data_IF_031116675362
#
_entry.id   IF_031116675362
#
_cell.length_a   1.000
_cell.length_b   1.000
_cell.length_c   1.000
_cell.angle_alpha   90.00
_cell.angle_beta   90.00
_cell.angle_gamma   90.00
#
_symmetry.space_group_name_H-M   'P 1'
#
loop_
_entity.id
_entity.type
_entity.pdbx_description
1 polymer ?
#
# COMPACT_ATOMS: atom_id res chain seq x y z
N UNK A 1 -5.88 -20.72 -10.18
CA UNK A 1 -6.51 -22.20 -10.64
C UNK A 1 -7.45 -22.08 -11.18
N UNK A 2 -7.34 -22.51 -12.37
CA UNK A 2 -9.12 -22.77 -13.34
C UNK A 2 -9.64 -23.94 -12.79
N UNK A 3 -11.33 -23.62 -11.90
CA UNK A 3 -11.81 -25.35 -12.05
C UNK A 3 -12.46 -25.72 -13.29
N UNK A 4 -11.67 -26.99 -13.01
CA UNK A 4 -12.13 -27.86 -14.93
C UNK A 4 -13.13 -28.26 -14.82
N UNK A 5 -13.52 -27.69 -15.67
CA UNK A 5 -15.21 -27.80 -16.77
C UNK A 5 -16.18 -28.76 -16.39
N UNK A 6 -17.26 -28.48 -15.80
CA UNK A 6 -18.03 -29.46 -15.04
C UNK A 6 -18.46 -30.15 -15.96
N UNK A 7 -18.13 -30.67 -17.35
CA UNK A 7 -18.59 -31.32 -18.47
C UNK A 7 -17.72 -32.73 -18.31
N UNK A 8 -16.42 -33.00 -17.68
CA UNK A 8 -15.49 -33.96 -17.70
C UNK A 8 -16.19 -35.00 -16.72
N UNK A 9 -15.51 -36.25 -16.70
CA UNK A 9 -15.77 -37.54 -16.12
C UNK A 9 -15.21 -37.12 -15.34
N UNK A 10 -16.01 -37.78 -13.71
CA UNK A 10 -14.79 -37.72 -12.39
C UNK A 10 -14.71 -38.73 -11.76
N UNK A 11 -13.31 -39.41 -11.88
CA UNK A 11 -13.12 -40.30 -11.16
C UNK A 11 -12.50 -39.97 -9.52
N UNK A 12 -13.57 -40.50 -8.33
CA UNK A 12 -12.93 -40.53 -7.07
C UNK A 12 -12.64 -41.66 -6.12
N UNK A 13 -12.14 -42.01 -5.68
CA UNK A 13 -11.18 -43.06 -4.70
C UNK A 13 -11.53 -42.69 -3.49
N UNK A 14 -11.91 -43.66 -2.34
CA UNK A 14 -12.87 -42.98 -1.28
C UNK A 14 -12.30 -44.18 -0.13
N UNK A 15 -11.11 -44.05 0.46
CA UNK A 15 -11.09 -45.17 1.42
C UNK A 15 -11.24 -45.08 2.54
N UNK A 16 -11.86 -46.09 3.55
CA UNK A 16 -12.40 -45.65 4.83
C UNK A 16 -11.81 -46.81 5.76
N UNK A 17 -11.52 -46.40 6.81
CA UNK A 17 -11.16 -47.78 7.76
C UNK A 17 -11.74 -47.16 9.39
N UNK A 18 -12.10 -48.36 9.40
CA UNK A 18 -13.40 -48.13 11.05
C UNK A 18 -12.90 -49.32 11.97
N UNK A 19 -13.09 -48.92 13.39
CA UNK A 19 -12.89 -49.66 14.24
C UNK A 19 -13.86 -49.21 15.60
N UNK A 20 -14.82 -50.33 15.37
CA UNK A 20 -15.93 -50.29 16.72
C UNK A 20 -15.20 -51.43 17.82
N UNK A 21 -15.26 -50.95 18.99
CA UNK A 21 -15.31 -51.89 20.03
C UNK A 21 -16.64 -51.98 21.03
N UNK A 22 -17.40 -52.43 20.87
CA UNK A 22 -18.83 -52.78 21.55
C UNK A 22 -18.54 -53.16 23.34
N UNK A 23 -17.64 -52.25 23.87
CA UNK A 23 -17.76 -52.78 25.93
C UNK A 23 -19.20 -52.53 25.99
N UNK A 24 -19.65 -53.70 27.08
CA UNK A 24 -20.92 -54.09 27.99
C UNK A 24 -22.14 -54.24 26.45
N UNK A 25 -21.88 -55.55 25.43
CA UNK A 25 -23.32 -56.60 25.08
C UNK A 25 -23.80 -56.80 26.59
N UNK A 26 -25.68 -56.21 26.55
CA UNK A 26 -26.34 -56.65 28.09
C UNK A 26 -26.18 -58.21 28.21
N UNK A 27 -25.74 -58.90 26.99
CA UNK A 27 -26.19 -60.35 27.04
C UNK A 27 -24.75 -61.12 27.29
N UNK A 28 -23.77 -60.25 27.31
CA UNK A 28 -22.61 -61.39 28.12
C UNK A 28 -21.36 -59.84 28.41
N UNK A 29 -20.87 -60.11 29.71
CA UNK A 29 -20.02 -59.15 29.97
C UNK A 29 -18.35 -59.22 29.87
N UNK A 30 -18.54 -60.37 29.04
CA UNK A 30 -16.82 -61.38 28.72
C UNK A 30 -16.75 -61.20 27.04
N UNK A 31 -17.57 -60.49 26.32
CA UNK A 31 -17.14 -60.84 24.88
C UNK A 31 -17.15 -59.31 24.29
N UNK A 32 -15.70 -58.98 24.42
CA UNK A 32 -15.40 -57.85 23.66
C UNK A 32 -15.61 -58.17 21.94
N UNK A 33 -16.36 -57.33 21.19
CA UNK A 33 -16.66 -57.56 19.89
C UNK A 33 -16.53 -56.36 19.39
N UNK A 34 -14.77 -56.82 19.13
CA UNK A 34 -13.51 -55.79 18.43
C UNK A 34 -14.41 -55.68 16.84
N UNK A 35 -14.69 -55.22 15.84
CA UNK A 35 -14.89 -55.09 14.77
C UNK A 35 -13.82 -54.26 13.97
N UNK A 36 -12.94 -54.56 13.24
CA UNK A 36 -12.41 -53.72 11.97
C UNK A 36 -12.97 -54.26 10.68
N UNK A 37 -12.75 -53.35 10.10
CA UNK A 37 -12.98 -52.79 9.06
C UNK A 37 -12.59 -51.71 8.47
N UNK A 38 -12.12 -52.04 6.98
CA UNK A 38 -11.42 -51.34 5.90
C UNK A 38 -12.26 -51.77 4.20
N UNK A 39 -12.31 -50.80 3.97
CA UNK A 39 -12.90 -50.48 2.28
C UNK A 39 -12.51 -49.11 1.59
N UNK A 40 -12.45 -49.81 0.34
CA UNK A 40 -11.68 -48.61 -0.73
C UNK A 40 -13.02 -48.41 -1.86
N UNK A 41 -13.41 -47.45 -2.12
CA UNK A 41 -14.44 -47.63 -3.13
C UNK A 41 -14.04 -46.39 -4.17
N UNK A 42 -14.41 -46.37 -5.46
CA UNK A 42 -13.97 -46.25 -6.75
C UNK A 42 -15.62 -45.71 -7.46
N UNK A 43 -15.44 -44.78 -7.61
CA UNK A 43 -16.50 -43.57 -8.13
C UNK A 43 -16.21 -43.37 -9.75
N UNK A 44 -17.53 -43.58 -10.48
CA UNK A 44 -16.94 -42.79 -11.72
C UNK A 44 -17.98 -42.20 -12.59
N UNK A 45 -18.01 -40.74 -12.37
CA UNK A 45 -19.56 -40.17 -12.56
C UNK A 45 -19.09 -38.99 -13.88
N UNK A 46 -20.30 -39.37 -14.82
CA UNK A 46 -20.09 -39.05 -16.22
C UNK A 46 -21.78 -38.02 -16.29
N UNK A 47 -21.51 -37.37 -16.45
CA UNK A 47 -22.98 -36.34 -16.82
C UNK A 47 -23.22 -36.66 -18.36
N UNK A 48 -24.39 -36.41 -18.21
CA UNK A 48 -24.86 -36.64 -19.29
C UNK A 48 -25.92 -35.54 -20.32
N UNK A 49 -26.71 -35.14 -19.29
CA UNK A 49 -27.14 -33.39 -18.97
C UNK A 49 -27.74 -33.05 -18.22
N UNK A 50 -27.10 -31.90 -17.84
CA UNK A 50 -26.90 -31.31 -16.90
C UNK A 50 -27.92 -29.50 -17.20
N UNK A 51 -29.13 -29.55 -17.82
CA UNK A 51 -29.36 -28.69 -18.08
C UNK A 51 -28.46 -27.17 -18.22
N UNK A 52 -28.02 -27.15 -19.04
CA UNK A 52 -26.99 -25.61 -19.61
C UNK A 52 -26.08 -25.41 -18.62
N UNK A 53 -25.97 -25.92 -17.05
CA UNK A 53 -25.93 -25.26 -15.81
C UNK A 53 -23.68 -24.98 -16.06
N UNK A 54 -23.34 -26.14 -16.75
CA UNK A 54 -21.79 -25.72 -17.43
C UNK A 54 -21.88 -24.49 -18.23
N UNK A 55 -22.59 -24.49 -19.32
CA UNK A 55 -22.51 -23.20 -20.36
C UNK A 55 -22.85 -22.14 -19.25
N UNK A 56 -23.12 -21.70 -18.50
CA UNK A 56 -23.80 -21.08 -17.82
C UNK A 56 -22.91 -20.17 -16.70
N UNK A 57 -22.27 -21.43 -16.33
CA UNK A 57 -20.80 -20.91 -15.61
C UNK A 57 -20.04 -20.81 -15.78
N UNK A 58 -19.42 -21.22 -17.60
CA UNK A 58 -18.18 -20.30 -18.28
C UNK A 58 -18.65 -18.96 -18.61
N UNK A 59 -20.05 -18.75 -19.01
CA UNK A 59 -20.66 -17.54 -19.25
C UNK A 59 -20.08 -16.56 -17.83
N UNK A 60 -20.62 -17.37 -16.70
CA UNK A 60 -20.71 -16.40 -15.67
C UNK A 60 -18.71 -16.12 -15.06
N UNK A 61 -17.78 -17.30 -15.66
CA UNK A 61 -16.51 -16.95 -15.57
C UNK A 61 -16.02 -16.07 -16.11
N UNK A 62 -16.43 -16.28 -17.05
CA UNK A 62 -15.93 -14.65 -18.56
C UNK A 62 -16.59 -13.51 -18.20
N UNK A 63 -17.46 -13.44 -17.39
CA UNK A 63 -18.07 -12.38 -17.38
C UNK A 63 -16.89 -11.71 -15.60
N UNK A 64 -16.87 -12.82 -14.88
CA UNK A 64 -15.94 -12.32 -13.93
C UNK A 64 -14.99 -11.84 -14.22
N UNK A 65 -14.27 -12.83 -15.70
CA UNK A 65 -12.81 -12.38 -16.13
C UNK A 65 -12.55 -10.77 -16.45
N UNK A 66 -13.88 -10.50 -17.27
CA UNK A 66 -13.86 -9.21 -17.76
C UNK A 66 -13.92 -8.25 -17.01
N UNK A 67 -14.41 -8.27 -15.90
CA UNK A 67 -14.82 -7.42 -14.85
C UNK A 67 -13.51 -7.34 -14.00
N UNK A 68 -12.32 -8.04 -13.62
CA UNK A 68 -11.69 -8.33 -12.99
C UNK A 68 -10.41 -7.55 -13.91
N UNK A 69 -10.52 -7.37 -15.46
CA UNK A 69 -10.06 -6.46 -16.53
C UNK A 69 -9.95 -4.80 -15.85
N UNK A 70 -11.20 -5.11 -16.34
CA UNK A 70 -11.96 -3.23 -15.78
C UNK A 70 -11.73 -2.69 -14.85
N UNK A 71 -11.49 -3.74 -13.40
CA UNK A 71 -11.00 -3.12 -12.28
C UNK A 71 -9.60 -2.70 -12.27
N UNK A 72 -9.00 -3.78 -13.22
CA UNK A 72 -7.54 -3.21 -13.26
C UNK A 72 -7.12 -1.93 -13.97
N UNK A 73 -7.70 -1.93 -15.14
CA UNK A 73 -8.10 -0.29 -16.03
C UNK A 73 -8.24 0.49 -15.38
N UNK A 74 -9.16 0.55 -14.10
CA UNK A 74 -9.76 1.79 -13.27
C UNK A 74 -9.10 2.25 -12.26
N UNK A 75 -8.21 1.09 -11.78
CA UNK A 75 -7.21 1.11 -10.76
C UNK A 75 -5.99 1.49 -11.29
N UNK A 76 -5.38 1.39 -12.90
CA UNK A 76 -4.41 2.05 -13.29
C UNK A 76 -4.54 3.42 -13.68
N UNK A 77 -5.55 3.58 -14.21
CA UNK A 77 -6.74 5.11 -14.68
C UNK A 77 -6.60 6.36 -13.27
N UNK A 78 -6.79 5.72 -12.17
CA UNK A 78 -6.94 5.95 -10.96
C UNK A 78 -5.74 6.98 -10.47
N UNK A 79 -4.33 5.85 -10.41
CA UNK A 79 -3.60 5.89 -9.85
C UNK A 79 -2.76 6.92 -11.24
N UNK A 80 -2.50 7.17 -12.43
CA UNK A 80 -2.48 7.82 -13.12
C UNK A 80 -3.32 9.25 -13.34
N UNK A 81 -4.06 9.72 -12.83
CA UNK A 81 -4.73 10.91 -12.65
C UNK A 81 -4.28 11.28 -11.36
N UNK A 82 -4.09 10.02 -10.14
CA UNK A 82 -3.72 10.57 -9.11
C UNK A 82 -2.41 11.49 -8.80
N UNK A 83 -1.28 10.45 -9.83
CA UNK A 83 -0.28 11.27 -10.07
C UNK A 83 0.36 12.53 -10.61
N UNK A 84 -0.99 12.64 -11.40
CA UNK A 84 -0.91 14.27 -12.53
C UNK A 84 -1.31 14.86 -11.60
N UNK A 85 -2.16 14.66 -10.61
CA UNK A 85 -2.69 15.47 -9.45
C UNK A 85 -1.62 16.14 -8.62
N UNK A 86 -0.99 14.91 -8.23
CA UNK A 86 0.03 15.69 -7.00
C UNK A 86 1.23 15.78 -7.51
N UNK A 87 1.56 16.06 -8.80
CA UNK A 87 2.04 16.39 -9.50
C UNK A 87 2.66 18.23 -9.98
N UNK A 88 1.02 18.33 -10.73
CA UNK A 88 0.59 19.88 -10.67
C UNK A 88 0.30 20.48 -9.59
N UNK A 89 -0.13 19.75 -8.23
CA UNK A 89 -0.28 20.48 -6.80
C UNK A 89 1.08 21.20 -6.20
N UNK A 90 2.16 19.79 -6.83
CA UNK A 90 3.36 20.04 -6.02
C UNK A 90 4.44 21.15 -7.13
N UNK A 91 4.21 21.46 -8.86
CA UNK A 91 4.65 22.67 -9.41
C UNK A 91 3.23 24.19 -8.66
N UNK A 92 2.47 23.81 -8.74
CA UNK A 92 1.66 25.20 -8.17
C UNK A 92 2.12 25.58 -6.90
N UNK A 93 2.67 24.63 -5.95
CA UNK A 93 3.20 25.32 -4.64
C UNK A 93 4.82 25.71 -4.80
N UNK A 94 5.81 24.85 -5.81
CA UNK A 94 6.80 25.73 -6.18
C UNK A 94 6.89 27.13 -6.80
N UNK A 95 5.71 27.31 -7.40
CA UNK A 95 5.26 28.63 -8.26
C UNK A 95 4.44 29.66 -7.28
N UNK A 96 3.82 29.26 -6.19
CA UNK A 96 3.80 29.68 -4.77
C UNK A 96 4.80 30.31 -4.31
N UNK A 97 5.67 29.50 -3.89
CA UNK A 97 6.87 29.95 -2.95
C UNK A 97 7.82 31.13 -3.84
N UNK A 98 8.10 30.84 -5.42
CA UNK A 98 8.86 31.44 -6.36
C UNK A 98 7.86 33.42 -5.73
N UNK A 99 6.61 33.38 -5.73
CA UNK A 99 5.60 34.74 -5.68
C UNK A 99 6.05 34.93 -4.71
N UNK A 100 5.91 34.29 -3.32
CA UNK A 100 6.24 34.59 -1.58
C UNK A 100 7.72 35.44 -1.74
N UNK A 101 8.61 34.36 -2.49
CA UNK A 101 9.92 35.27 -2.47
C UNK A 101 9.83 36.75 -2.81
N UNK A 102 9.23 36.75 -3.74
CA UNK A 102 9.10 38.28 -4.48
C UNK A 102 8.34 38.90 -3.30
N UNK A 103 7.08 38.28 -2.62
CA UNK A 103 6.27 39.47 -1.89
C UNK A 103 7.21 39.85 -0.59
N UNK A 104 8.21 39.07 -0.33
CA UNK A 104 9.02 39.09 1.03
C UNK A 104 9.84 40.23 0.30
N UNK A 105 10.62 40.51 -0.36
CA UNK A 105 11.63 41.41 -1.12
C UNK A 105 10.98 42.53 -0.94
N UNK A 106 9.65 42.28 -1.85
CA UNK A 106 9.22 43.65 -2.24
C UNK A 106 8.36 44.22 -0.82
N UNK A 107 7.92 43.55 0.09
CA UNK A 107 7.24 44.09 1.64
C UNK A 107 9.12 44.59 2.40
N UNK A 108 9.83 43.88 2.15
CA UNK A 108 11.54 44.55 2.68
C UNK A 108 11.66 46.17 2.29
N UNK A 109 11.41 46.31 0.81
CA UNK A 109 11.75 47.04 0.18
C UNK A 109 10.69 48.36 0.77
N UNK A 110 9.60 48.26 0.80
CA UNK A 110 8.56 49.17 1.47
C UNK A 110 8.65 49.31 2.91
N UNK A 111 9.18 48.35 3.70
CA UNK A 111 9.69 49.00 4.77
C UNK A 111 10.47 49.97 4.93
N UNK A 112 11.77 49.71 4.54
CA UNK A 112 12.97 50.07 4.12
C UNK A 112 12.60 51.91 3.76
N UNK A 113 11.47 52.05 2.60
CA UNK A 113 10.74 52.69 2.44
C UNK A 113 10.20 53.80 3.55
N UNK A 114 9.19 53.18 4.26
CA UNK A 114 8.27 53.98 5.38
C UNK A 114 9.47 54.33 6.43
N UNK A 115 10.78 53.99 6.36
CA UNK A 115 11.47 54.17 8.01
C UNK A 115 12.23 54.97 7.13
N UNK A 116 12.50 55.20 6.03
CA UNK A 116 13.28 56.66 5.04
C UNK A 116 12.18 57.66 5.39
N UNK A 117 10.80 57.37 4.38
CA UNK A 117 10.25 58.41 5.03
C UNK A 117 9.69 59.08 6.48
N UNK A 118 9.69 58.50 7.40
CA UNK A 118 9.68 58.33 8.77
C UNK A 118 10.93 59.62 9.22
N UNK A 119 12.38 59.16 8.84
CA UNK A 119 13.40 59.87 9.27
C UNK A 119 13.21 61.11 8.88
N UNK A 120 12.65 61.48 7.76
CA UNK A 120 12.38 63.11 7.64
C UNK A 120 10.98 63.00 7.83
N UNK A 121 10.72 62.77 8.46
CA UNK A 121 9.09 63.22 9.21
C UNK A 121 7.84 63.38 8.68
N UNK A 122 7.35 62.41 6.90
CA UNK A 122 6.39 62.37 6.91
C UNK A 122 5.74 61.20 6.61
N UNK A 123 6.04 59.88 7.66
CA UNK A 123 5.08 59.10 8.02
C UNK A 123 5.24 58.87 9.69
N UNK A 124 4.74 58.27 10.30
CA UNK A 124 4.44 57.73 11.51
C UNK A 124 5.14 56.59 11.83
N UNK A 125 5.42 56.58 13.74
CA UNK A 125 5.99 55.12 14.07
C UNK A 125 4.73 54.19 13.40
N UNK A 126 3.62 53.94 13.65
CA UNK A 126 2.47 53.38 13.79
C UNK A 126 2.59 52.77 11.88
N UNK A 127 3.11 53.53 11.29
CA UNK A 127 3.40 52.95 9.55
C UNK A 127 4.31 52.08 9.29
N UNK A 128 5.38 52.35 10.16
CA UNK A 128 6.41 51.40 10.41
C UNK A 128 6.42 50.12 11.11
N UNK A 129 5.45 50.43 12.33
CA UNK A 129 5.21 48.89 12.83
C UNK A 129 3.87 48.12 11.91
N UNK A 130 3.50 48.93 11.23
CA UNK A 130 2.21 48.17 10.29
C UNK A 130 2.94 47.30 8.86
N UNK A 131 4.53 48.04 8.71
CA UNK A 131 5.55 47.62 7.64
C UNK A 131 6.36 46.52 7.88
N UNK A 132 6.30 46.35 9.20
CA UNK A 132 7.28 45.65 9.91
C UNK A 132 6.40 44.50 10.13
N UNK A 133 5.17 44.39 10.25
CA UNK A 133 3.90 43.39 10.34
C UNK A 133 3.87 42.51 8.91
N UNK A 134 3.45 43.30 7.94
CA UNK A 134 3.43 42.58 6.67
C UNK A 134 4.21 42.07 5.96
N UNK A 135 5.76 42.64 6.79
CA UNK A 135 7.17 42.14 6.07
C UNK A 135 7.42 40.62 7.05
N UNK A 136 6.82 40.65 8.26
CA UNK A 136 6.70 39.41 8.93
C UNK A 136 5.78 38.48 8.79
N UNK A 137 4.43 39.33 8.25
CA UNK A 137 3.14 38.15 7.78
C UNK A 137 3.43 37.45 6.68
N UNK A 138 4.56 37.98 5.54
CA UNK A 138 4.79 37.42 4.24
C UNK A 138 6.16 36.68 4.16
N UNK A 139 7.07 36.67 5.39
CA UNK A 139 7.99 35.77 5.67
C UNK A 139 7.38 34.34 6.41
N UNK A 140 6.30 34.66 7.38
CA UNK A 140 5.25 33.46 7.83
C UNK A 140 4.96 32.58 6.37
N UNK A 141 4.12 33.27 5.43
CA UNK A 141 3.90 32.79 4.59
C UNK A 141 4.71 32.05 3.39
N UNK A 142 6.37 32.77 3.62
CA UNK A 142 6.99 32.05 2.35
C UNK A 142 7.25 30.37 3.61
N UNK A 143 7.52 30.30 4.80
CA UNK A 143 8.17 29.49 5.66
C UNK A 143 6.70 28.59 5.17
N UNK A 144 5.35 28.93 4.83
CA UNK A 144 4.45 27.97 5.28
C UNK A 144 4.32 27.39 3.84
N UNK A 145 4.21 27.94 2.63
CA UNK A 145 4.77 27.55 1.23
C UNK A 145 5.89 26.32 1.13
N UNK A 146 6.97 26.57 1.79
CA UNK A 146 7.73 25.48 2.03
C UNK A 146 7.37 24.72 2.14
N UNK A 147 6.88 24.57 3.58
CA UNK A 147 6.42 23.29 3.69
C UNK A 147 5.41 22.94 3.29
N UNK A 148 4.17 23.31 2.22
CA UNK A 148 3.55 23.00 1.94
C UNK A 148 4.11 21.89 0.39
N UNK A 149 4.77 22.79 -0.30
CA UNK A 149 5.85 22.29 -1.37
C UNK A 149 6.89 20.98 -1.00
N UNK A 150 7.03 20.56 0.32
CA UNK A 150 7.63 19.42 0.86
C UNK A 150 6.61 18.74 0.89
N UNK A 151 5.39 19.01 1.53
CA UNK A 151 4.49 17.73 1.92
C UNK A 151 3.48 17.30 0.11
N UNK A 152 3.97 18.52 -0.85
CA UNK A 152 3.29 17.94 -2.04
C UNK A 152 4.19 17.14 -2.54
N UNK A 153 5.27 17.51 -2.55
CA UNK A 153 6.40 16.48 -3.30
C UNK A 153 6.35 14.90 -2.74
N UNK A 154 6.37 15.18 -1.42
CA UNK A 154 5.99 13.44 -0.58
C UNK A 154 4.93 13.00 -1.22
N UNK A 155 3.57 13.81 -1.35
CA UNK A 155 2.66 13.14 -2.11
C UNK A 155 2.97 12.50 -3.58
N UNK A 156 3.82 12.85 -4.47
CA UNK A 156 4.50 12.83 -5.70
C UNK A 156 4.33 11.54 -5.33
N UNK A 157 5.84 11.30 -4.75
CA UNK A 157 6.73 10.05 -4.04
C UNK A 157 5.73 8.72 -3.90
N UNK A 158 4.71 9.42 -3.12
CA UNK A 158 3.72 8.22 -2.43
C UNK A 158 2.73 7.51 -3.65
N UNK A 159 2.29 8.63 -4.48
CA UNK A 159 1.45 8.41 -5.84
C UNK A 159 2.73 7.32 -6.45
N UNK A 160 3.52 7.86 -6.70
CA UNK A 160 4.64 6.36 -7.52
C UNK A 160 4.66 5.53 -6.53
N UNK A 161 4.19 5.39 -5.58
CA UNK A 161 5.00 4.08 -5.19
C UNK A 161 6.53 4.21 -4.61
N UNK A 162 6.91 5.67 -4.57
CA UNK A 162 8.28 5.22 -3.80
C UNK A 162 8.31 6.73 -2.54
N UNK A 163 7.14 6.10 -1.74
CA UNK A 163 7.48 6.80 -0.18
C UNK A 163 7.35 5.68 0.74
N UNK A 164 8.02 4.47 0.49
CA UNK A 164 8.34 3.25 1.13
C UNK A 164 9.53 3.39 2.11
N UNK A 165 9.27 3.04 3.74
CA UNK A 165 10.77 2.91 4.47
C UNK A 165 11.77 3.01 3.66
N UNK A 166 12.10 1.87 2.74
CA UNK A 166 13.20 1.29 1.99
C UNK A 166 13.13 2.70 0.76
N UNK A 167 12.78 3.49 0.89
CA UNK A 167 12.80 4.43 -0.54
C UNK A 167 13.25 5.64 0.22
N UNK A 168 12.91 5.63 1.49
CA UNK A 168 13.00 6.74 2.51
C UNK A 168 14.24 6.78 3.06
N UNK A 169 15.23 5.65 3.04
CA UNK A 169 15.83 5.41 3.84
C UNK A 169 15.40 5.34 5.26
N UNK A 170 14.40 4.85 5.82
CA UNK A 170 13.90 4.36 7.17
C UNK A 170 14.46 3.07 7.29
N UNK A 171 15.16 2.35 8.43
CA UNK A 171 15.63 1.47 8.78
C UNK A 171 14.21 0.53 9.08
N UNK A 172 13.64 0.10 8.37
CA UNK A 172 12.15 -0.41 8.92
C UNK A 172 12.00 -1.72 8.35
N UNK A 173 12.99 -3.06 9.00
CA UNK A 173 12.77 -4.14 8.16
C UNK A 173 12.95 -4.97 7.09
N UNK A 174 12.69 -6.19 7.12
CA UNK A 174 11.66 -6.65 5.40
C UNK A 174 10.33 -6.73 5.39
N UNK A 175 10.00 -5.73 4.21
CA UNK A 175 9.03 -6.02 4.03
C UNK A 175 8.33 -6.82 2.57
N UNK A 176 7.36 -7.42 2.48
CA UNK A 176 6.21 -8.20 2.18
C UNK A 176 6.70 -7.78 0.24
N UNK A 177 7.60 -8.74 -0.07
CA UNK A 177 7.39 -8.83 -1.45
C UNK A 177 6.58 -9.91 -2.49
N UNK A 178 5.18 -9.65 -3.38
CA UNK A 178 4.49 -9.87 -4.00
C UNK A 178 4.67 -10.88 -4.51
N UNK A 179 6.11 -10.29 -5.58
CA UNK A 179 6.39 -11.20 -6.72
C UNK A 179 7.32 -12.41 -6.46
N UNK A 180 8.16 -12.78 -5.00
CA UNK A 180 8.94 -13.27 -5.11
C UNK A 180 7.33 -14.36 -3.94
N UNK A 181 6.14 -14.02 -3.34
CA UNK A 181 5.76 -14.57 -3.25
C UNK A 181 4.63 -15.65 -4.35
N UNK A 182 4.37 -14.81 -4.99
CA UNK A 182 3.87 -15.44 -6.70
C UNK A 182 4.36 -16.47 -7.33
N UNK A 183 5.83 -15.84 -7.24
CA UNK A 183 6.56 -16.94 -8.16
C UNK A 183 7.09 -18.32 -6.98
N UNK A 184 7.08 -18.28 -5.76
CA UNK A 184 6.67 -19.36 -5.01
C UNK A 184 5.67 -20.30 -4.95
N UNK A 185 4.43 -19.60 -4.98
CA UNK A 185 3.29 -20.51 -4.67
C UNK A 185 2.45 -21.05 -6.16
N UNK A 186 2.95 -20.58 -7.10
CA UNK A 186 2.92 -20.37 -8.59
C UNK A 186 2.44 -22.05 -9.21
N UNK A 187 3.42 -22.43 -9.06
CA UNK A 187 4.14 -24.17 -9.02
C UNK A 187 3.70 -25.71 -8.11
N UNK A 188 2.89 -24.73 -6.76
CA UNK A 188 2.45 -25.43 -5.86
C UNK A 188 1.31 -26.27 -6.65
N UNK A 189 1.15 -27.75 -6.56
CA UNK A 189 -0.33 -28.30 -6.88
C UNK A 189 -0.47 -28.56 -5.84
N UNK A 190 -0.23 -28.52 -4.67
CA UNK A 190 -0.78 -29.49 -3.50
C UNK A 190 -1.05 -28.18 -1.96
N UNK A 191 -2.18 -28.13 -1.78
CA UNK A 191 -2.38 -27.13 -0.22
C UNK A 191 -1.67 -27.83 1.09
N UNK A 192 -1.18 -28.55 0.68
CA UNK A 192 -0.26 -29.37 2.07
C UNK A 192 1.28 -28.89 1.98
N UNK A 193 1.44 -28.44 0.96
CA UNK A 193 3.10 -28.13 0.41
C UNK A 193 3.09 -26.55 1.12
N UNK A 194 2.98 -26.92 2.79
CA UNK A 194 3.48 -25.31 3.50
C UNK A 194 4.65 -25.39 3.83
N UNK A 195 4.96 -24.08 3.52
CA UNK A 195 6.32 -23.00 3.54
C UNK A 195 6.33 -23.21 4.61
N UNK A 196 8.38 -23.69 5.24
CA UNK A 196 8.76 -23.22 6.22
C UNK A 196 7.80 -22.01 6.91
N UNK A 197 7.88 -22.35 8.60
CA UNK A 197 6.90 -21.29 9.05
C UNK A 197 8.20 -19.78 8.94
N UNK A 198 7.48 -18.71 8.89
CA UNK A 198 8.09 -17.75 8.68
C UNK A 198 8.97 -17.61 9.75
N UNK A 199 10.52 -17.01 9.75
CA UNK A 199 11.23 -17.22 10.67
C UNK A 199 11.19 -15.49 10.99
N UNK A 200 10.57 -15.24 12.02
CA UNK A 200 10.58 -13.83 12.54
C UNK A 200 11.86 -13.45 12.70
N UNK A 201 12.22 -12.31 12.01
CA UNK A 201 13.81 -11.87 12.15
C UNK A 201 12.97 -10.58 12.87
N UNK A 202 13.65 -10.43 14.22
CA UNK A 202 13.39 -9.41 15.60
C UNK A 202 14.33 -8.18 15.14
N UNK A 203 13.31 -6.82 14.33
CA UNK A 203 14.11 -5.80 13.99
C UNK A 203 14.91 -5.08 15.53
N UNK A 204 16.08 -6.02 15.98
CA UNK A 204 16.80 -5.39 16.92
C UNK A 204 16.58 -3.53 16.96
N UNK A 205 15.93 -3.42 17.49
CA UNK A 205 16.42 -1.80 18.14
C UNK A 205 17.37 -0.98 18.18
N UNK A 206 18.12 -2.29 19.25
CA UNK A 206 19.16 -1.60 19.80
C UNK A 206 20.72 -1.24 18.76
N UNK A 207 20.64 -1.67 17.45
CA UNK A 207 21.24 -1.91 16.74
C UNK A 207 21.25 -0.21 15.57
N UNK A 208 20.01 0.50 15.50
CA UNK A 208 19.55 1.39 14.90
C UNK A 208 20.36 2.61 15.86
N UNK A 209 21.41 3.08 14.77
CA UNK A 209 21.58 4.59 15.55
C UNK A 209 20.80 5.76 15.74
N UNK A 210 20.74 6.60 16.89
CA UNK A 210 19.71 7.49 17.15
C UNK A 210 19.78 8.79 16.14
N UNK A 211 18.58 8.82 15.56
CA UNK A 211 18.76 9.89 14.25
C UNK A 211 19.22 11.22 15.07
N UNK A 212 20.26 11.70 14.42
CA UNK A 212 20.38 12.61 15.18
C UNK A 212 20.31 13.88 14.76
N UNK A 213 19.49 14.76 15.15
CA UNK A 213 18.87 16.12 15.01
C UNK A 213 20.02 17.45 14.27
N UNK A 214 20.94 17.07 13.99
CA UNK A 214 21.71 18.36 13.44
C UNK A 214 21.14 18.68 12.21
N UNK A 215 20.67 19.43 12.45
CA UNK A 215 20.33 20.47 10.72
C UNK A 215 21.54 20.81 9.89
N UNK A 216 21.77 20.38 8.75
CA UNK A 216 22.90 20.82 7.96
C UNK A 216 22.91 22.10 8.13
N UNK A 217 23.88 23.21 8.76
CA UNK A 217 24.07 24.46 7.80
C UNK A 217 24.58 24.53 6.44
N UNK A 218 23.60 24.47 5.53
CA UNK A 218 24.23 24.96 4.37
C UNK A 218 23.11 24.57 3.38
N UNK A 219 23.05 25.40 2.51
CA UNK A 219 21.85 25.02 1.06
C UNK A 219 21.73 23.52 0.66
N UNK A 220 20.45 23.02 0.53
CA UNK A 220 20.23 21.25 -0.55
C UNK A 220 21.16 21.79 -1.31
N UNK A 221 21.71 20.71 -1.09
CA UNK A 221 22.85 19.68 -2.54
C UNK A 221 22.14 19.53 -3.47
N UNK A 222 21.62 19.85 -5.00
CA UNK A 222 20.84 19.66 -6.29
C UNK A 222 21.42 18.01 -6.90
N UNK A 223 20.58 17.57 -6.87
CA UNK A 223 20.85 16.29 -7.81
C UNK A 223 21.58 16.35 -8.72
N UNK A 224 23.01 15.55 -9.15
CA UNK A 224 24.16 16.11 -9.98
C UNK A 224 23.05 15.11 -10.97
N UNK A 225 22.96 15.28 -12.42
CA UNK A 225 22.37 14.52 -13.60
C UNK A 225 23.27 13.22 -14.11
#
# INVERSE_FOLDING_TARGET
>A
GGAPPPRLPKLSATTSGGYNNNLNSVNDPTSENTTKSASARLSLTIPIFQGGRPSAQVRQAQSRTSQAIENYVEVERSVIAQTRGAYAAWRANEQIIAATQQAVSANGLSLEGVRAENSVGTRSILDILNAEQEYLNTQVQLVSAQRNSYVAAFSVLAAMGKAEARDLGIEGGALYDPEVNYQRVKGQIFDWADDPAPQQQATDTRAVPAATASVPVGPPALPRQ
#
